data_IF_066303568900
#
_entry.id   IF_066303568900
#
_cell.length_a   1.000
_cell.length_b   1.000
_cell.length_c   1.000
_cell.angle_alpha   90.00
_cell.angle_beta   90.00
_cell.angle_gamma   90.00
#
_symmetry.space_group_name_H-M   'P 1'
#
loop_
_entity.id
_entity.type
_entity.pdbx_description
1 polymer ?
#
# COMPACT_ATOMS: atom_id res chain seq x y z
N UNK A 1 6.99 19.83 -19.09
CA UNK A 1 6.58 18.36 -19.12
C UNK A 1 7.88 17.51 -18.15
N UNK A 2 9.09 18.10 -17.84
CA UNK A 2 10.27 17.93 -17.64
C UNK A 2 9.85 17.38 -16.26
N UNK A 3 9.04 17.76 -15.79
CA UNK A 3 8.68 17.65 -14.23
C UNK A 3 7.81 16.67 -13.63
N UNK A 4 7.14 16.44 -14.36
CA UNK A 4 6.19 15.19 -14.38
C UNK A 4 7.11 13.37 -14.79
N UNK A 5 7.90 13.83 -15.74
CA UNK A 5 8.63 12.71 -16.36
C UNK A 5 9.72 12.28 -15.64
N UNK A 6 10.43 13.42 -14.60
CA UNK A 6 11.44 13.00 -13.21
C UNK A 6 10.07 12.64 -12.29
N UNK A 7 9.13 13.18 -12.11
CA UNK A 7 8.15 12.42 -11.28
C UNK A 7 8.15 11.20 -11.48
N UNK A 8 7.47 10.38 -12.71
CA UNK A 8 7.15 9.12 -12.84
C UNK A 8 8.21 8.51 -13.10
N UNK A 9 9.83 9.04 -13.41
CA UNK A 9 10.56 7.46 -13.08
C UNK A 9 11.13 7.71 -11.69
N UNK A 10 10.87 8.30 -10.40
CA UNK A 10 10.84 8.24 -9.26
C UNK A 10 10.46 7.02 -8.84
N UNK A 11 9.25 6.61 -9.43
CA UNK A 11 7.84 5.83 -9.08
C UNK A 11 8.02 4.70 -9.93
N UNK A 12 9.20 4.56 -10.98
CA UNK A 12 9.62 3.56 -11.53
C UNK A 12 11.00 3.09 -10.49
N UNK A 13 10.63 2.73 -9.65
CA UNK A 13 11.56 1.93 -8.67
C UNK A 13 11.25 0.85 -7.87
N UNK A 14 11.73 0.38 -6.91
CA UNK A 14 12.10 -0.81 -6.12
C UNK A 14 11.06 -0.08 -5.00
N UNK A 15 10.67 1.05 -4.62
CA UNK A 15 9.98 1.84 -3.68
C UNK A 15 8.71 1.80 -4.02
N UNK A 16 8.62 2.16 -5.73
CA UNK A 16 7.51 1.83 -6.29
C UNK A 16 6.72 0.89 -6.21
N UNK A 17 7.25 -0.49 -6.74
CA UNK A 17 6.49 -1.04 -6.49
C UNK A 17 6.43 -1.52 -5.30
N UNK A 18 7.04 -1.46 -4.09
CA UNK A 18 6.52 -1.76 -2.84
C UNK A 18 5.01 -0.62 -2.60
N UNK A 19 5.16 0.77 -2.96
CA UNK A 19 3.82 1.08 -2.78
C UNK A 19 3.03 0.55 -3.33
N UNK A 20 2.61 0.01 -4.49
CA UNK A 20 1.80 -0.56 -5.51
C UNK A 20 1.37 -1.80 -4.67
N UNK A 21 2.44 -3.01 -4.26
CA UNK A 21 1.92 -3.71 -2.96
C UNK A 21 1.02 -3.50 -1.48
N UNK A 22 1.44 -2.44 -1.27
CA UNK A 22 0.92 -1.38 -0.11
C UNK A 22 -0.29 -1.23 -0.63
N UNK A 23 -0.97 -0.58 -1.94
CA UNK A 23 -2.13 -0.63 -2.63
C UNK A 23 -2.98 -2.03 -2.57
N UNK A 24 -2.47 -2.61 -3.08
CA UNK A 24 -3.01 -3.96 -3.08
C UNK A 24 -3.86 -4.38 -1.80
N UNK A 25 -2.71 -4.52 -0.71
CA UNK A 25 -3.40 -4.99 0.77
C UNK A 25 -3.88 -4.05 1.03
N UNK A 26 -4.20 -2.32 0.92
CA UNK A 26 -5.22 -1.98 1.09
C UNK A 26 -6.46 -1.97 0.30
N UNK A 27 -6.67 -2.72 -0.44
CA UNK A 27 -7.85 -2.99 -1.34
C UNK A 27 -7.97 -4.44 -0.83
N UNK A 28 -7.19 -5.19 -0.25
CA UNK A 28 -7.59 -6.99 0.49
C UNK A 28 -8.12 -6.52 1.44
N UNK A 29 -7.74 -5.07 2.49
CA UNK A 29 -8.26 -4.84 3.85
C UNK A 29 -9.86 -4.85 3.60
N UNK A 30 -9.87 -3.03 2.77
CA UNK A 30 -11.55 -2.50 2.23
C UNK A 30 -12.24 -4.05 1.80
N UNK A 31 -11.76 -5.17 1.01
CA UNK A 31 -12.61 -6.19 0.92
C UNK A 31 -12.87 -6.96 1.97
N UNK A 32 -12.21 -7.81 2.66
CA UNK A 32 -12.33 -8.35 3.87
C UNK A 32 -13.53 -7.67 4.54
N UNK A 33 -12.95 -6.03 4.95
CA UNK A 33 -14.17 -5.28 6.10
C UNK A 33 -15.59 -5.14 5.45
N UNK A 34 -15.91 -5.30 3.91
CA UNK A 34 -16.92 -5.48 3.60
C UNK A 34 -17.44 -6.65 3.39
N UNK A 35 -16.50 -8.16 3.79
CA UNK A 35 -17.42 -9.50 3.73
C UNK A 35 -17.45 -9.72 5.26
N UNK A 36 -17.09 -8.89 6.39
CA UNK A 36 -16.93 -9.27 7.52
C UNK A 36 -18.31 -8.66 8.07
N UNK A 37 -18.46 -7.23 7.06
CA UNK A 37 -19.87 -6.58 7.18
C UNK A 37 -21.39 -7.60 6.61
N UNK A 38 -21.15 -8.22 5.77
CA UNK A 38 -21.74 -8.81 4.98
C UNK A 38 -22.08 -10.03 6.09
N UNK A 39 -21.24 -10.77 6.99
CA UNK A 39 -21.52 -12.12 7.61
C UNK A 39 -21.82 -11.25 9.00
N UNK A 40 -21.64 -9.83 9.74
CA UNK A 40 -22.44 -9.65 10.43
C UNK A 40 -23.90 -9.26 10.49
N UNK A 41 -24.15 -8.64 9.01
CA UNK A 41 -25.74 -8.80 8.76
C UNK A 41 -26.32 -9.90 8.84
N UNK A 42 -25.93 -11.19 8.46
CA UNK A 42 -26.59 -12.34 7.93
C UNK A 42 -26.84 -13.38 10.01
N UNK A 43 -26.97 -12.26 11.02
CA UNK A 43 -26.89 -12.73 12.32
C UNK A 43 -26.22 -13.57 13.22
N UNK A 44 -26.50 -13.93 14.44
CA UNK A 44 -25.89 -15.06 15.34
C UNK A 44 -25.09 -15.90 14.98
N UNK A 45 -25.49 -16.43 13.29
CA UNK A 45 -24.79 -17.62 12.76
C UNK A 45 -23.51 -17.04 12.14
N UNK A 46 -23.45 -15.86 11.64
CA UNK A 46 -22.31 -15.31 10.87
C UNK A 46 -21.36 -14.56 11.91
N UNK A 47 -21.37 -14.39 13.26
CA UNK A 47 -20.77 -13.49 14.08
C UNK A 47 -18.99 -14.12 14.06
N UNK A 48 -18.51 -15.76 13.96
CA UNK A 48 -17.63 -15.80 14.17
C UNK A 48 -16.92 -15.56 13.19
N UNK A 49 -17.57 -15.81 11.82
CA UNK A 49 -17.36 -15.50 10.69
C UNK A 49 -16.64 -14.60 10.57
N UNK A 50 -17.55 -12.87 10.63
CA UNK A 50 -17.23 -11.49 10.28
C UNK A 50 -15.95 -11.17 11.92
N UNK A 51 -16.13 -11.66 12.74
CA UNK A 51 -14.59 -11.27 13.80
C UNK A 51 -13.56 -11.90 12.81
N UNK A 52 -13.24 -13.36 11.95
CA UNK A 52 -12.57 -13.73 11.09
C UNK A 52 -12.09 -12.94 9.70
N UNK A 53 -13.16 -12.91 9.17
CA UNK A 53 -13.02 -11.66 8.04
C UNK A 53 -12.72 -10.23 8.74
N UNK A 54 -12.55 -9.94 9.86
CA UNK A 54 -12.44 -8.22 10.41
C UNK A 54 -11.34 -8.21 10.91
N UNK A 55 -10.39 -9.45 11.35
CA UNK A 55 -9.09 -9.54 12.10
C UNK A 55 -8.55 -9.72 10.93
N UNK A 56 -8.70 -10.25 9.20
CA UNK A 56 -8.00 -10.38 8.26
C UNK A 56 -7.91 -8.72 7.73
N UNK A 57 -9.25 -8.07 7.77
CA UNK A 57 -9.02 -6.75 7.14
C UNK A 57 -7.72 -5.95 7.87
N UNK A 58 -7.92 -6.43 9.68
CA UNK A 58 -7.18 -5.51 10.14
C UNK A 58 -5.35 -5.88 9.80
N UNK A 59 -5.19 -7.17 9.46
CA UNK A 59 -3.62 -7.82 9.24
C UNK A 59 -3.12 -7.01 7.91
N UNK A 60 -3.96 -7.00 6.92
CA UNK A 60 -3.98 -6.27 5.39
C UNK A 60 -4.16 -4.66 5.31
N UNK A 61 -5.05 -4.02 6.81
CA UNK A 61 -4.43 -2.80 6.72
C UNK A 61 -3.00 -2.27 7.19
N UNK A 62 -2.53 -3.20 8.60
CA UNK A 62 -1.38 -3.57 8.87
C UNK A 62 -0.16 -3.27 8.14
N UNK A 63 -0.39 -4.52 7.10
CA UNK A 63 0.55 -4.55 6.41
C UNK A 63 0.51 -3.30 5.16
N UNK A 64 0.02 -3.07 4.30
CA UNK A 64 -0.62 -2.09 4.03
C UNK A 64 0.39 -0.27 4.34
N UNK A 65 -0.27 -0.11 5.47
CA UNK A 65 0.75 0.54 6.27
C UNK A 65 2.12 0.63 5.91
N UNK A 66 2.65 -0.50 6.29
CA UNK A 66 4.30 -0.55 6.60
C UNK A 66 5.02 -0.76 5.01
N UNK A 67 3.92 -1.26 4.21
CA UNK A 67 4.63 -1.48 3.10
C UNK A 67 4.66 -0.03 2.56
N UNK A 68 3.23 0.77 2.56
CA UNK A 68 3.85 2.29 2.07
C UNK A 68 4.88 2.86 2.64
N UNK A 69 4.91 2.89 3.61
CA UNK A 69 5.88 3.85 4.56
C UNK A 69 7.11 3.17 4.10
N UNK A 70 7.36 2.46 3.82
CA UNK A 70 8.70 1.44 3.54
C UNK A 70 9.17 2.14 2.30
N UNK A 71 8.09 1.97 0.97
CA UNK A 71 8.18 2.31 -0.25
C UNK A 71 8.34 3.51 -0.17
N UNK A 72 7.53 4.52 0.13
CA UNK A 72 8.02 6.08 0.65
C UNK A 72 9.26 6.49 1.26
N UNK A 73 9.77 5.42 1.98
CA UNK A 73 11.36 6.20 2.37
C UNK A 73 12.22 4.89 1.40
N UNK A 74 12.41 4.19 0.71
CA UNK A 74 12.52 3.48 -0.69
C UNK A 74 12.99 4.68 -1.53
N UNK A 75 11.89 5.11 -1.82
CA UNK A 75 11.60 6.16 -3.18
C UNK A 75 12.49 7.81 -2.92
N UNK A 76 12.51 7.96 -1.58
CA UNK A 76 12.64 9.60 -1.35
C UNK A 76 14.34 9.04 -1.03
N UNK A 77 14.57 7.72 -0.88
CA UNK A 77 16.56 7.70 -0.80
C UNK A 77 16.87 7.60 -1.82
N UNK A 78 16.67 6.96 -2.46
CA UNK A 78 16.88 6.91 -4.20
C UNK A 78 16.27 8.06 -5.06
N UNK A 79 15.96 9.19 -5.01
CA UNK A 79 15.95 10.14 -5.46
C UNK A 79 17.18 11.09 -4.52
N UNK A 80 17.45 11.12 -3.31
CA UNK A 80 18.69 11.90 -2.48
C UNK A 80 19.61 11.16 -3.43
N UNK A 81 19.71 10.02 -3.65
CA UNK A 81 21.19 9.54 -4.36
C UNK A 81 21.43 9.70 -5.77
N UNK A 82 20.06 10.21 -6.53
CA UNK A 82 20.22 10.54 -7.83
C UNK A 82 20.81 12.10 -8.12
N UNK A 83 20.42 13.02 -6.93
CA UNK A 83 21.27 14.44 -7.25
C UNK A 83 22.66 14.65 -7.01
N UNK A 84 23.47 15.53 -6.95
CA UNK A 84 23.83 16.68 -8.16
C UNK A 84 24.84 15.42 -9.43
N UNK A 85 24.70 14.35 -9.99
CA UNK A 85 25.55 13.99 -10.43
C UNK A 85 25.69 14.28 -11.70
N UNK A 86 24.92 15.15 -12.14
CA UNK A 86 24.17 16.05 -13.70
C UNK A 86 24.48 17.43 -13.78
N UNK A 87 25.24 17.73 -12.97
CA UNK A 87 26.00 19.10 -13.32
C UNK A 87 27.29 19.85 -13.73
N UNK A 88 27.74 18.37 -13.90
CA UNK A 88 29.33 18.58 -14.34
C UNK A 88 29.38 17.39 -15.91
N UNK A 89 28.36 17.50 -16.74
CA UNK A 89 28.26 17.18 -18.10
C UNK A 89 27.60 18.49 -19.15
#
# INVERSE_FOLDING_TARGET
MERLERWADRWVSWGGAICAAALISAAAAINWYGIARGFARAGTEGLAAAAGAEASAHIYALIALLLLVVGLRIVDRSERLRGPRERHR
#
